data_IF_196255526541
#
_entry.id   IF_196255526541
#
_cell.length_a   1.000
_cell.length_b   1.000
_cell.length_c   1.000
_cell.angle_alpha   90.00
_cell.angle_beta   90.00
_cell.angle_gamma   90.00
#
_symmetry.space_group_name_H-M   'P 1'
#
loop_
_entity.id
_entity.type
_entity.pdbx_description
1 polymer ?
#
# COMPACT_ATOMS: atom_id res chain seq x y z
N UNK A 1 36.04 14.69 -6.13
CA UNK A 1 35.48 15.00 -7.41
C UNK A 1 34.88 13.26 -7.54
N UNK A 2 36.10 12.09 -7.08
CA UNK A 2 35.35 10.74 -7.15
C UNK A 2 34.73 10.33 -5.79
N UNK A 3 34.90 10.61 -4.92
CA UNK A 3 34.31 10.56 -3.18
C UNK A 3 33.00 11.40 -3.23
N UNK A 4 32.54 12.54 -3.68
CA UNK A 4 31.50 13.01 -3.99
C UNK A 4 30.43 12.37 -4.80
N UNK A 5 30.54 12.25 -6.23
CA UNK A 5 30.13 11.14 -6.97
C UNK A 5 29.50 9.62 -6.20
N UNK A 6 30.44 9.32 -5.23
CA UNK A 6 29.99 8.38 -4.46
C UNK A 6 28.92 8.79 -3.39
N UNK A 7 29.19 9.90 -2.67
CA UNK A 7 28.63 9.99 -1.84
C UNK A 7 26.72 10.18 -2.45
N UNK A 8 27.38 10.58 -3.65
CA UNK A 8 26.07 11.30 -4.83
C UNK A 8 25.09 9.89 -4.89
N UNK A 9 25.35 9.03 -5.33
CA UNK A 9 24.96 7.86 -5.81
C UNK A 9 24.22 7.17 -5.10
N UNK A 10 25.20 6.97 -3.87
CA UNK A 10 24.68 5.99 -2.66
C UNK A 10 23.43 7.05 -2.01
N UNK A 11 23.39 7.85 -1.88
CA UNK A 11 22.09 8.55 -1.55
C UNK A 11 21.05 8.70 -2.85
N UNK A 12 21.14 8.99 -3.80
CA UNK A 12 20.17 8.27 -4.99
C UNK A 12 19.94 7.28 -4.52
N UNK A 13 20.66 6.05 -4.52
CA UNK A 13 20.69 4.86 -4.45
C UNK A 13 19.76 4.25 -3.16
N UNK A 14 19.55 5.25 -2.22
CA UNK A 14 18.56 4.85 -0.74
C UNK A 14 17.13 5.58 -1.38
N UNK A 15 17.25 6.84 -1.99
CA UNK A 15 15.63 7.22 -2.31
C UNK A 15 14.94 6.60 -3.35
N UNK A 16 15.56 5.21 -3.88
CA UNK A 16 15.00 4.50 -4.98
C UNK A 16 14.41 3.02 -4.25
N UNK A 17 15.01 3.14 -3.16
CA UNK A 17 15.43 1.69 -2.24
C UNK A 17 13.39 1.08 -2.20
N UNK A 18 11.99 2.56 -1.59
CA UNK A 18 11.33 2.19 -0.97
C UNK A 18 10.29 2.82 -1.52
N UNK A 19 9.92 2.56 -2.90
CA UNK A 19 8.63 2.74 -3.59
C UNK A 19 7.81 1.38 -3.73
N UNK A 20 7.52 0.32 -2.28
CA UNK A 20 6.48 -0.28 -1.52
C UNK A 20 5.35 0.74 -1.80
N UNK A 21 4.36 0.97 -2.40
CA UNK A 21 3.26 1.58 -2.61
C UNK A 21 2.67 1.22 -1.03
N UNK A 22 2.41 2.32 -0.37
CA UNK A 22 2.33 2.64 1.05
C UNK A 22 0.64 1.81 0.91
N UNK A 23 0.34 1.26 1.73
CA UNK A 23 -1.30 0.84 1.86
C UNK A 23 -1.86 1.46 3.00
N UNK A 24 -3.09 2.54 2.84
CA UNK A 24 -3.59 3.91 2.91
C UNK A 24 -2.61 4.92 3.71
N UNK A 25 -1.71 5.41 2.69
CA UNK A 25 -1.06 6.43 2.69
C UNK A 25 -1.60 6.92 1.37
N UNK A 26 -1.69 8.45 1.52
CA UNK A 26 -2.04 9.67 0.26
C UNK A 26 -1.05 9.74 -0.88
N UNK A 27 -1.24 9.17 -1.91
CA UNK A 27 -0.23 9.65 -2.89
C UNK A 27 0.00 11.17 -3.16
N UNK A 28 1.27 11.39 -3.10
CA UNK A 28 1.41 13.19 -3.95
C UNK A 28 0.68 12.93 -4.86
N UNK A 29 0.93 12.18 -6.11
CA UNK A 29 0.87 12.08 -7.17
C UNK A 29 -0.61 11.78 -7.77
N UNK A 30 -1.42 10.89 -6.97
CA UNK A 30 -2.52 10.57 -7.50
C UNK A 30 -3.66 11.39 -6.61
N UNK A 31 -3.17 11.77 -5.31
CA UNK A 31 -3.87 11.84 -4.44
C UNK A 31 -4.98 11.06 -3.62
N UNK A 32 -4.90 9.95 -3.86
CA UNK A 32 -5.62 9.00 -3.48
C UNK A 32 -4.72 7.33 -3.20
N UNK A 33 -5.31 7.57 -1.70
CA UNK A 33 -4.56 6.23 -1.10
C UNK A 33 -4.94 4.80 -1.26
N UNK A 34 -4.80 3.60 -1.60
CA UNK A 34 -4.72 2.13 -1.75
C UNK A 34 -5.18 1.59 -0.83
N UNK A 35 -6.23 1.43 -0.38
CA UNK A 35 -6.85 0.60 0.54
C UNK A 35 -6.77 -0.63 0.55
N UNK A 36 -6.40 -1.31 -0.31
CA UNK A 36 -6.60 -2.89 -0.79
C UNK A 36 -5.46 -2.90 -1.99
N UNK A 37 -5.74 -4.12 -2.66
CA UNK A 37 -5.01 -4.52 -3.65
C UNK A 37 -5.36 -3.72 -5.17
N UNK A 38 -6.79 -3.58 -5.32
CA UNK A 38 -7.62 -3.11 -6.28
C UNK A 38 -8.58 -2.31 -6.05
N UNK A 39 -8.19 -1.30 -4.72
CA UNK A 39 -9.44 -0.80 -4.16
C UNK A 39 -8.51 0.72 -3.45
N UNK A 40 -9.26 2.20 -3.91
CA UNK A 40 -8.82 2.92 -3.10
C UNK A 40 -9.84 3.83 -2.91
N UNK A 41 -9.26 4.94 -2.19
CA UNK A 41 -10.37 6.64 -1.70
C UNK A 41 -9.55 7.23 -2.31
N UNK A 42 -10.48 8.64 -1.91
CA UNK A 42 -9.87 10.02 -1.98
C UNK A 42 -9.27 10.63 -0.83
N UNK A 43 -7.91 11.58 -1.30
CA UNK A 43 -7.42 11.79 -0.05
C UNK A 43 -7.93 13.48 0.45
N UNK A 44 -8.22 13.93 1.44
CA UNK A 44 -8.35 15.46 1.74
C UNK A 44 -7.14 16.05 1.76
N UNK A 45 -7.23 17.28 1.56
CA UNK A 45 -5.85 18.15 1.46
C UNK A 45 -4.93 18.08 2.59
N UNK A 46 -5.92 17.44 3.71
CA UNK A 46 -4.64 17.16 5.08
C UNK A 46 -3.69 16.02 4.52
N UNK A 47 -4.24 15.53 3.20
CA UNK A 47 -3.48 14.02 3.48
C UNK A 47 -4.05 12.67 4.11
N UNK A 48 -5.39 13.12 4.70
CA UNK A 48 -6.32 11.53 5.16
C UNK A 48 -7.19 11.06 3.88
N UNK A 49 -7.07 9.67 3.92
CA UNK A 49 -8.32 8.67 3.35
C UNK A 49 -9.52 8.99 3.93
N UNK A 50 -10.50 9.51 2.60
CA UNK A 50 -11.72 9.17 3.11
C UNK A 50 -12.51 9.23 2.24
N UNK A 51 -14.21 9.53 2.40
CA UNK A 51 -14.82 9.20 1.47
C UNK A 51 -15.24 7.66 1.03
N UNK A 52 -15.79 7.49 -0.18
CA UNK A 52 -16.25 6.02 -0.52
C UNK A 52 -15.01 5.30 -0.96
N UNK A 53 -15.28 4.24 -0.93
CA UNK A 53 -14.42 3.07 -1.56
C UNK A 53 -14.39 3.26 -2.93
N UNK A 54 -13.52 3.25 -4.04
CA UNK A 54 -13.35 2.72 -5.44
C UNK A 54 -12.67 1.69 -5.71
N UNK A 55 -13.65 0.85 -6.83
CA UNK A 55 -12.98 -0.38 -7.01
C UNK A 55 -11.79 -0.12 -8.80
N UNK A 56 -10.79 -0.66 -8.73
CA UNK A 56 -9.88 -0.23 -10.20
C UNK A 56 -10.98 -1.09 -11.08
N UNK A 57 -10.42 -0.68 -11.89
CA UNK A 57 -11.67 -1.65 -13.32
C UNK A 57 -10.84 -2.68 -13.75
N UNK A 58 -11.51 -3.46 -14.65
CA UNK A 58 -11.16 -4.84 -14.64
C UNK A 58 -9.94 -5.63 -13.46
N UNK A 59 -10.41 -5.34 -12.42
CA UNK A 59 -9.59 -5.87 -11.29
C UNK A 59 -8.02 -5.29 -11.62
N UNK A 60 -7.78 -4.34 -12.10
CA UNK A 60 -6.47 -4.07 -12.29
C UNK A 60 -5.97 -3.65 -10.35
N UNK A 61 -4.79 -3.29 -10.38
CA UNK A 61 -3.68 -3.10 -9.23
C UNK A 61 -4.61 -1.68 -8.52
N UNK A 62 -4.42 -1.55 -7.46
CA UNK A 62 -4.13 -0.01 -6.99
C UNK A 62 -2.46 0.31 -7.10
N UNK A 63 -2.51 1.84 -7.43
CA UNK A 63 -0.88 2.51 -7.79
C UNK A 63 -1.01 3.81 -7.00
N UNK A 64 -0.07 4.33 -6.27
CA UNK A 64 -0.22 5.36 -5.93
C UNK A 64 0.33 6.45 -7.31
N UNK A 65 0.77 5.79 -8.19
CA UNK A 65 0.70 6.64 -9.42
C UNK A 65 0.02 7.29 -9.99
N UNK A 66 -0.10 8.20 -10.73
CA UNK A 66 -1.32 9.34 -11.48
C UNK A 66 -2.36 8.36 -12.38
N UNK A 67 -1.63 7.27 -12.66
CA UNK A 67 -2.86 6.75 -13.30
C UNK A 67 -3.48 5.65 -12.64
N UNK A 68 -3.25 5.70 -11.21
CA UNK A 68 -4.45 4.99 -10.11
C UNK A 68 -4.73 3.58 -10.30
N UNK A 69 -4.74 3.13 -11.43
CA UNK A 69 -5.15 1.75 -11.13
C UNK A 69 -3.90 1.26 -12.69
N UNK A 70 -3.15 0.10 -12.15
CA UNK A 70 -2.20 -0.33 -12.74
C UNK A 70 -2.49 -2.04 -12.88
N UNK A 71 -2.22 -2.35 -14.51
CA UNK A 71 -1.72 -3.77 -14.56
C UNK A 71 -0.44 -4.50 -14.15
N UNK A 72 0.52 -3.22 -14.10
CA UNK A 72 1.43 -3.43 -13.60
C UNK A 72 1.99 -3.82 -12.34
N UNK A 73 2.20 -5.25 -12.46
CA UNK A 73 2.32 -6.01 -11.02
C UNK A 73 3.88 -5.49 -10.47
N UNK A 74 4.54 -4.78 -11.00
CA UNK A 74 5.82 -3.84 -10.39
C UNK A 74 5.84 -2.33 -9.15
N UNK A 75 4.18 -2.15 -9.82
CA UNK A 75 3.88 -0.90 -9.24
C UNK A 75 2.81 -0.84 -8.51
N UNK A 76 1.78 -1.79 -8.32
CA UNK A 76 0.78 -1.39 -7.02
C UNK A 76 1.22 -1.48 -5.94
N UNK A 77 0.39 -1.04 -5.10
CA UNK A 77 0.44 -0.56 -3.57
C UNK A 77 -0.20 -1.53 -2.65
N UNK A 78 0.26 -1.82 -1.68
CA UNK A 78 -0.89 -2.69 -0.67
C UNK A 78 -0.28 -4.31 -0.88
N UNK A 79 0.87 -4.66 -1.75
CA UNK A 79 1.65 -5.86 -1.38
C UNK A 79 1.48 -6.48 -0.47
N UNK A 80 1.67 -6.03 1.10
CA UNK A 80 1.41 -6.80 2.24
C UNK A 80 0.57 -6.89 2.67
N UNK A 81 -0.45 -6.94 2.53
CA UNK A 81 -2.08 -7.01 2.67
C UNK A 81 -2.31 -8.21 1.74
N UNK A 82 -3.49 -9.49 2.66
CA UNK A 82 -3.33 -10.85 2.92
C UNK A 82 -2.15 -11.52 3.14
N UNK A 83 -1.09 -11.47 3.51
CA UNK A 83 0.58 -11.79 3.76
C UNK A 83 0.90 -12.07 4.93
N UNK A 84 1.27 -13.10 5.17
CA UNK A 84 2.07 -13.24 6.97
C UNK A 84 3.33 -13.21 6.33
N UNK A 85 4.53 -12.51 6.92
CA UNK A 85 5.94 -12.95 6.90
C UNK A 85 6.52 -13.41 7.74
N UNK A 86 5.94 -14.08 8.99
CA UNK A 86 6.41 -14.30 10.32
C UNK A 86 7.05 -13.16 11.60
N UNK A 87 6.75 -11.99 10.72
CA UNK A 87 7.00 -10.88 11.75
C UNK A 87 6.25 -9.62 12.16
N UNK A 88 4.86 -9.92 11.40
CA UNK A 88 4.12 -9.63 12.12
C UNK A 88 2.78 -10.62 12.69
N UNK A 89 1.77 -10.30 13.45
CA UNK A 89 0.91 -10.67 14.60
C UNK A 89 -0.46 -10.97 13.66
N UNK A 90 -0.62 -9.52 12.52
CA UNK A 90 -1.92 -9.56 11.70
C UNK A 90 -1.63 -9.40 10.15
N UNK A 91 -2.90 -9.27 9.46
CA UNK A 91 -2.40 -8.55 8.27
C UNK A 91 -3.53 -8.67 8.05
N UNK A 92 -4.23 -7.33 6.85
CA UNK A 92 -5.29 -6.96 6.27
C UNK A 92 -5.63 -8.05 5.13
N UNK A 93 -7.32 -8.67 5.11
CA UNK A 93 -7.40 -8.99 4.33
C UNK A 93 -8.62 -8.43 3.29
N UNK A 94 -9.59 -7.20 3.62
CA UNK A 94 -9.36 -6.61 2.76
C UNK A 94 -9.64 -4.38 3.68
N UNK A 95 -10.38 -3.62 3.03
CA UNK A 95 -9.75 -2.47 3.52
C UNK A 95 -10.72 -2.39 5.27
N UNK A 96 -11.63 -3.36 5.10
CA UNK A 96 -12.11 -3.27 6.21
C UNK A 96 -12.02 -4.20 7.01
N UNK A 97 -11.37 -5.21 6.74
CA UNK A 97 -11.34 -6.70 7.42
C UNK A 97 -9.83 -6.68 7.38
N UNK A 98 -9.59 -8.06 8.98
CA UNK A 98 -7.86 -8.38 9.04
C UNK A 98 -8.23 -10.12 9.54
N UNK A 99 -6.94 -10.61 9.29
CA UNK A 99 -6.73 -11.49 9.94
C UNK A 99 -5.38 -11.99 10.93
N UNK A 100 -5.81 -13.29 11.69
CA UNK A 100 -4.31 -13.23 12.21
C UNK A 100 -2.96 -14.24 11.68
N UNK A 101 -2.10 -13.75 11.49
CA UNK A 101 -0.52 -14.49 11.41
C UNK A 101 -0.02 -15.58 12.26
N UNK A 102 0.19 -16.68 12.13
CA UNK A 102 0.93 -17.70 12.24
C UNK A 102 1.73 -18.08 11.85
N UNK A 103 3.10 -17.58 12.28
CA UNK A 103 4.06 -17.66 11.26
C UNK A 103 4.10 -16.74 10.22
N UNK A 104 4.21 -17.53 9.19
CA UNK A 104 4.03 -16.94 7.45
C UNK A 104 2.78 -17.94 7.06
N UNK A 105 2.06 -17.97 8.00
CA UNK A 105 0.42 -19.02 7.66
C UNK A 105 -0.65 -17.50 7.90
N UNK A 106 -1.80 -17.72 7.00
CA UNK A 106 -3.07 -16.78 7.80
C UNK A 106 -3.97 -17.91 8.35
N UNK A 107 -4.30 -17.30 9.58
CA UNK A 107 -5.18 -17.85 10.30
C UNK A 107 -6.66 -17.54 9.40
N UNK A 108 -7.68 -18.48 8.81
CA UNK A 108 -8.85 -18.28 8.42
C UNK A 108 -9.96 -17.97 9.26
N UNK A 109 -10.00 -17.01 10.38
CA UNK A 109 -10.89 -16.11 10.71
C UNK A 109 -10.44 -14.75 10.77
N UNK A 110 -11.52 -14.64 9.99
CA UNK A 110 -11.41 -13.01 9.59
C UNK A 110 -12.24 -12.33 10.15
N UNK A 111 -11.45 -11.15 10.77
CA UNK A 111 -11.93 -10.23 11.99
C UNK A 111 -12.63 -8.72 10.61
N UNK A 112 -13.50 -7.90 11.60
CA UNK A 112 -13.85 -6.71 11.08
C UNK A 112 -13.20 -5.18 11.76
N UNK A 113 -12.77 -4.57 10.49
CA UNK A 113 -12.17 -3.05 11.79
C UNK A 113 -13.63 -2.67 11.77
N UNK A 114 -13.54 -2.26 12.81
CA UNK A 114 -14.48 -1.42 13.50
C UNK A 114 -14.69 -0.19 12.97
N UNK A 115 -15.31 1.04 12.42
CA UNK A 115 -15.25 2.60 12.45
C UNK A 115 -14.78 3.18 13.31
N UNK A 116 -13.75 3.48 13.42
CA UNK A 116 -13.26 4.27 13.99
C UNK A 116 -13.27 3.95 16.29
N UNK A 117 -12.29 3.53 16.85
CA UNK A 117 -11.85 4.02 17.77
C UNK A 117 -10.25 4.92 18.17
#
# INVERSE_FOLDING_TARGET
MLRELLCLGILLAILVGFSHGECNACSVDSKTACVSRNQYQNCTLDNIPTGPIYTCPNNTNCTGSVERCTSNETLFSCNDCNKCDGNQNFTCTSPSTFALCDGVSIVNIEYSCSLGQ
#
